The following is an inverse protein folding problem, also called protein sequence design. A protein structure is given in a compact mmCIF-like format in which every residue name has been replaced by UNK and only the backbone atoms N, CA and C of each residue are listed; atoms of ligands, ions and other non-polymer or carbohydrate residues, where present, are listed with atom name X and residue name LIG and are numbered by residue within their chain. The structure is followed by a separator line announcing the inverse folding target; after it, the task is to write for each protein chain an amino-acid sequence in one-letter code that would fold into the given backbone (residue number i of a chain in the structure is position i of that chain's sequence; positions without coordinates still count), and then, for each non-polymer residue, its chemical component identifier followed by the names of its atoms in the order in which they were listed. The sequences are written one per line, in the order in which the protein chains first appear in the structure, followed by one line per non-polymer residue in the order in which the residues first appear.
data_IF_911631525933
#
_entry.id   IF_911631525933
#
_cell.length_a   1.000
_cell.length_b   1.000
_cell.length_c   1.000
_cell.angle_alpha   90.00
_cell.angle_beta   90.00
_cell.angle_gamma   90.00
#
_symmetry.space_group_name_H-M   'P 1'
#
loop_
_entity.id
_entity.type
_entity.pdbx_description
1 polymer ?
#
# COMPACT_ATOMS: atom_id res chain seq x y z
N UNK A 1 3.85 1.72 -23.32
CA UNK A 1 4.93 1.76 -22.73
C UNK A 1 5.11 0.43 -21.91
N UNK A 2 5.42 -0.44 -22.53
CA UNK A 2 5.38 -1.95 -22.12
C UNK A 2 6.79 -2.14 -21.52
N UNK A 3 6.61 -3.26 -20.85
CA UNK A 3 7.58 -3.83 -19.76
C UNK A 3 7.51 -3.00 -18.30
N UNK A 4 6.64 -1.89 -18.60
CA UNK A 4 7.04 -0.94 -17.61
C UNK A 4 6.52 -1.99 -16.23
N UNK A 5 6.34 -1.47 -14.76
CA UNK A 5 5.95 -1.65 -13.53
C UNK A 5 6.30 -0.75 -12.26
N UNK A 6 5.05 -0.53 -11.48
CA UNK A 6 4.79 0.56 -10.25
C UNK A 6 5.21 -0.43 -9.21
N UNK A 7 6.08 -0.48 -8.15
CA UNK A 7 6.13 -0.92 -7.26
C UNK A 7 6.01 -0.20 -5.84
N UNK A 8 5.03 -0.39 -4.70
CA UNK A 8 5.03 0.33 -4.04
C UNK A 8 4.85 -0.37 -2.42
N UNK A 9 6.46 -0.19 -2.07
CA UNK A 9 7.09 -0.89 -0.72
C UNK A 9 6.32 -0.37 0.63
N UNK A 10 6.05 -1.10 2.08
CA UNK A 10 5.61 -0.27 2.73
C UNK A 10 6.87 -0.63 3.77
N UNK A 11 7.26 0.14 4.63
CA UNK A 11 8.05 0.04 5.12
C UNK A 11 7.56 0.63 6.63
N UNK A 12 7.89 -0.26 7.69
CA UNK A 12 7.34 0.01 9.13
C UNK A 12 8.64 1.20 9.47
N UNK A 13 8.23 1.94 9.55
CA UNK A 13 8.59 3.33 9.65
C UNK A 13 8.07 4.43 9.58
N UNK A 14 8.08 5.53 10.21
CA UNK A 14 7.07 6.02 9.72
C UNK A 14 7.43 7.95 10.93
N UNK A 15 8.60 7.58 11.15
CA UNK A 15 8.78 8.66 12.87
C UNK A 15 9.99 9.14 12.66
N UNK A 16 10.89 8.61 12.19
CA UNK A 16 12.34 8.80 12.57
C UNK A 16 12.93 9.46 10.36
N UNK A 17 12.69 10.60 10.54
CA UNK A 17 13.11 11.27 9.47
C UNK A 17 14.26 10.96 8.59
N UNK A 18 15.44 10.96 9.19
CA UNK A 18 16.71 10.71 8.84
C UNK A 18 16.44 8.81 8.64
N UNK A 19 15.70 7.80 8.97
CA UNK A 19 15.73 6.91 7.94
C UNK A 19 14.77 6.86 7.27
N UNK A 20 14.17 7.29 7.04
CA UNK A 20 13.33 7.87 5.91
C UNK A 20 13.99 8.23 4.70
N UNK A 21 14.95 9.16 4.80
CA UNK A 21 15.92 9.94 3.60
C UNK A 21 16.72 8.85 3.38
N UNK A 22 17.46 7.94 4.07
CA UNK A 22 18.32 6.74 3.41
C UNK A 22 17.26 6.00 2.78
N UNK A 23 16.12 5.67 3.30
CA UNK A 23 15.09 4.58 2.60
C UNK A 23 14.89 5.19 0.93
N UNK A 24 14.70 6.52 1.03
CA UNK A 24 14.59 7.33 -0.55
C UNK A 24 15.32 7.39 -1.14
N UNK A 25 16.78 7.67 -0.54
CA UNK A 25 17.88 7.91 -1.16
C UNK A 25 18.58 6.79 -1.58
N UNK A 26 18.30 5.09 -0.86
CA UNK A 26 19.06 3.51 -1.51
C UNK A 26 18.19 3.69 -2.70
N UNK A 27 16.81 3.89 -2.84
CA UNK A 27 15.69 3.40 -4.39
C UNK A 27 16.30 4.60 -5.71
N UNK A 28 16.38 5.87 -4.88
CA UNK A 28 16.36 6.94 -6.05
C UNK A 28 18.13 6.88 -6.63
N UNK A 29 19.04 6.40 -6.10
CA UNK A 29 20.23 5.57 -6.87
C UNK A 29 20.66 4.98 -8.18
N UNK A 30 19.13 4.54 -8.11
CA UNK A 30 19.55 3.67 -9.57
C UNK A 30 18.70 3.33 -10.27
N UNK A 31 19.64 3.92 -11.85
CA UNK A 31 19.14 4.62 -12.82
C UNK A 31 17.98 3.19 -13.58
N UNK A 32 16.93 4.04 -13.88
CA UNK A 32 16.04 3.11 -14.57
C UNK A 32 14.85 2.45 -13.46
N UNK A 33 14.76 3.17 -12.16
CA UNK A 33 13.72 2.46 -10.83
C UNK A 33 13.79 5.06 -10.53
N UNK A 34 12.32 4.75 -11.21
CA UNK A 34 12.16 6.43 -10.58
C UNK A 34 11.71 6.30 -9.22
N UNK A 35 11.98 7.05 -8.43
CA UNK A 35 11.24 7.34 -7.04
C UNK A 35 10.10 8.66 -7.19
N UNK A 36 8.95 8.17 -7.13
CA UNK A 36 8.04 8.77 -7.96
C UNK A 36 7.22 9.97 -6.47
N UNK A 37 6.99 9.04 -5.30
CA UNK A 37 6.33 9.61 -4.16
C UNK A 37 6.77 8.72 -3.03
N UNK A 38 7.09 9.88 -1.94
CA UNK A 38 7.66 9.41 0.00
C UNK A 38 6.19 9.46 0.85
N UNK A 39 5.40 8.90 1.09
CA UNK A 39 4.45 8.89 1.99
C UNK A 39 4.75 8.93 3.18
N UNK A 40 4.93 9.10 4.65
CA UNK A 40 5.01 8.75 5.62
C UNK A 40 4.01 9.21 6.53
N UNK A 41 3.91 8.74 7.87
CA UNK A 41 2.72 8.91 9.21
C UNK A 41 2.95 8.40 10.50
N UNK A 42 3.00 9.31 10.82
CA UNK A 42 3.72 8.94 11.93
C UNK A 42 2.78 7.73 12.69
N UNK A 43 1.74 8.44 13.36
CA UNK A 43 0.23 7.33 14.03
C UNK A 43 0.26 5.97 13.20
N UNK A 44 0.27 5.91 12.10
CA UNK A 44 0.49 4.64 11.26
C UNK A 44 1.56 3.79 11.49
N UNK A 45 2.74 4.80 11.85
CA UNK A 45 4.30 4.33 12.17
C UNK A 45 4.65 3.58 10.32
N UNK A 46 4.37 4.10 9.62
CA UNK A 46 4.52 3.61 8.01
C UNK A 46 5.29 4.68 7.04
N UNK A 47 5.50 4.02 6.15
CA UNK A 47 6.10 4.88 4.76
C UNK A 47 5.94 4.09 3.89
N UNK A 48 5.25 4.38 2.72
CA UNK A 48 4.93 4.69 1.34
C UNK A 48 5.68 5.15 0.48
N UNK A 49 6.59 4.16 -0.13
CA UNK A 49 7.51 4.63 -1.46
C UNK A 49 6.88 4.22 -2.76
N UNK A 50 6.53 4.91 -3.74
CA UNK A 50 6.12 4.81 -5.03
C UNK A 50 7.00 5.01 -6.14
N UNK A 51 7.46 3.50 -6.67
CA UNK A 51 8.37 3.48 -7.48
C UNK A 51 8.14 3.53 -8.70
N UNK A 52 8.77 3.37 -10.14
CA UNK A 52 8.58 2.97 -11.15
C UNK A 52 9.47 2.57 -12.11
N UNK A 53 9.49 1.62 -12.84
CA UNK A 53 10.24 1.16 -13.91
C UNK A 53 10.54 -0.11 -14.54
N UNK A 54 11.68 -0.42 -14.86
CA UNK A 54 11.51 -2.38 -15.79
C UNK A 54 11.64 -2.54 -14.24
N UNK A 55 11.58 -4.49 -14.71
CA UNK A 55 11.91 -5.19 -13.46
C UNK A 55 13.05 -5.19 -12.75
N UNK A 56 14.14 -5.01 -13.43
CA UNK A 56 15.56 -5.04 -13.33
C UNK A 56 16.05 -4.18 -12.23
N UNK A 57 16.23 -3.15 -12.86
CA UNK A 57 16.24 -1.83 -12.16
C UNK A 57 15.21 -1.66 -10.83
N UNK A 58 13.97 -1.98 -10.86
CA UNK A 58 13.37 -1.83 -9.64
C UNK A 58 13.56 -3.30 -8.62
N UNK A 59 14.30 -3.96 -9.16
CA UNK A 59 14.25 -5.62 -8.44
C UNK A 59 15.72 -4.87 -7.40
N UNK A 60 16.83 -4.18 -7.70
CA UNK A 60 17.66 -3.51 -7.61
C UNK A 60 17.65 -2.52 -6.69
N UNK A 61 16.60 -1.43 -6.57
CA UNK A 61 16.63 -0.90 -6.03
C UNK A 61 16.12 -1.09 -4.66
N UNK A 62 14.67 -1.99 -4.54
CA UNK A 62 14.26 -2.55 -3.79
C UNK A 62 14.98 -3.22 -2.90
N UNK A 63 16.31 -4.31 -3.67
CA UNK A 63 17.20 -4.70 -2.68
C UNK A 63 17.71 -3.73 -1.48
N UNK A 64 18.14 -2.73 -2.00
CA UNK A 64 18.75 -1.65 -1.37
C UNK A 64 18.14 -1.21 -0.31
N UNK A 65 17.09 -0.88 -0.52
CA UNK A 65 15.73 -0.61 0.30
C UNK A 65 15.71 -1.47 1.41
N UNK A 66 15.85 -2.98 0.95
CA UNK A 66 15.41 -4.04 2.41
C UNK A 66 17.03 -4.25 3.39
N UNK A 67 18.21 -3.93 2.28
CA UNK A 67 19.31 -3.66 3.37
C UNK A 67 18.82 -2.13 4.03
N UNK A 68 18.83 -1.13 4.06
CA UNK A 68 18.21 0.15 4.55
C UNK A 68 17.63 -0.29 5.94
N UNK A 69 16.34 -0.95 5.67
CA UNK A 69 15.11 -1.33 6.36
C UNK A 69 15.69 -2.07 7.77
N UNK A 70 16.48 -3.09 7.37
CA UNK A 70 16.85 -4.61 7.57
C UNK A 70 18.02 -3.70 8.89
N UNK A 71 18.80 -3.04 8.54
CA UNK A 71 20.16 -2.44 9.52
C UNK A 71 19.09 -1.16 9.86
N UNK A 72 18.12 -0.56 9.80
CA UNK A 72 17.49 0.43 10.69
C UNK A 72 16.44 0.56 11.44
N UNK A 73 15.64 -0.60 11.73
CA UNK A 73 14.54 -1.01 12.03
C UNK A 73 14.41 -2.39 12.94
N UNK A 74 14.44 -2.47 13.93
CA UNK A 74 14.12 -3.08 14.71
C UNK A 74 12.74 -3.72 15.36
N UNK A 75 12.22 -4.25 15.24
CA UNK A 75 10.26 -4.64 15.45
C UNK A 75 10.40 -5.78 16.89
N UNK A 76 11.55 -5.58 17.15
CA UNK A 76 11.80 -6.49 18.68
C UNK A 76 11.11 -5.91 19.91
N UNK A 77 10.92 -6.10 20.38
CA UNK A 77 10.77 -5.71 21.99
C UNK A 77 11.31 -4.61 22.15
N UNK A 78 12.57 -5.15 22.59
CA UNK A 78 14.23 -4.14 22.81
C UNK A 78 14.07 -3.05 21.82
N UNK A 79 13.94 -3.06 20.56
CA UNK A 79 14.42 -2.22 19.31
C UNK A 79 13.12 -1.34 19.43
N UNK A 80 12.35 -1.72 19.88
CA UNK A 80 11.00 -0.74 19.96
C UNK A 80 10.91 0.69 20.96
N UNK A 81 11.02 1.75 19.75
CA UNK A 81 11.21 2.99 20.44
C UNK A 81 9.91 3.16 22.11
N UNK A 82 10.10 4.59 22.00
CA UNK A 82 8.85 4.50 23.31
C UNK A 82 7.97 4.81 22.66
N UNK A 83 7.08 4.28 22.46
CA UNK A 83 5.53 5.18 21.78
C UNK A 83 4.37 3.42 21.97
N UNK A 84 3.62 4.30 21.32
CA UNK A 84 2.09 3.26 20.92
C UNK A 84 3.01 2.74 19.82
N UNK A 85 2.49 1.47 19.61
CA UNK A 85 2.85 0.21 18.08
C UNK A 85 1.67 1.36 16.91
N UNK A 86 2.30 1.26 15.86
CA UNK A 86 1.39 1.83 14.56
C UNK A 86 0.30 1.17 14.66
N UNK A 87 -0.78 1.91 13.98
CA UNK A 87 -2.62 1.50 13.84
C UNK A 87 -2.50 0.80 13.00
N UNK A 88 -1.71 -0.04 12.01
CA UNK A 88 -2.04 -0.60 10.98
C UNK A 88 -0.99 -1.96 11.46
N UNK A 89 -1.53 -3.32 11.15
CA UNK A 89 -1.29 -4.88 11.02
C UNK A 89 0.41 -4.68 10.25
N UNK A 90 1.41 -4.97 10.40
CA UNK A 90 2.66 -5.39 10.57
C UNK A 90 3.49 -6.61 10.18
N UNK A 91 3.55 -7.09 9.29
CA UNK A 91 4.32 -8.52 9.50
C UNK A 91 5.74 -8.70 9.54
N UNK A 92 6.54 -7.55 9.01
CA UNK A 92 7.94 -7.04 9.07
C UNK A 92 8.59 -5.44 8.62
N UNK A 93 9.53 -5.32 9.02
CA UNK A 93 10.42 -4.11 8.16
C UNK A 93 9.67 -3.36 7.06
N UNK A 94 9.91 -3.98 6.43
CA UNK A 94 9.84 -4.22 4.50
C UNK A 94 8.57 -5.04 5.18
N UNK A 95 7.35 -4.49 4.77
CA UNK A 95 6.13 -5.10 5.72
C UNK A 95 5.18 -5.73 4.15
N UNK A 96 5.32 -5.28 3.10
CA UNK A 96 4.80 -5.08 1.77
C UNK A 96 5.23 -4.81 0.64
N UNK A 97 5.43 -5.38 -0.63
CA UNK A 97 5.74 -5.07 -1.82
C UNK A 97 5.20 -5.53 -2.89
N UNK A 98 4.34 -4.75 -3.30
CA UNK A 98 3.80 -4.72 -4.21
C UNK A 98 4.28 -4.96 -5.80
N UNK A 99 3.89 -5.48 -6.87
CA UNK A 99 4.45 -5.24 -8.18
C UNK A 99 2.69 -4.86 -8.83
N UNK A 100 2.98 -3.89 -10.03
CA UNK A 100 1.71 -3.29 -10.35
C UNK A 100 2.25 -3.09 -11.85
N UNK A 101 1.71 -3.90 -12.91
CA UNK A 101 2.04 -3.92 -14.38
C UNK A 101 1.04 -2.34 -14.82
N UNK A 102 1.96 -1.54 -15.54
CA UNK A 102 1.75 -0.03 -15.98
C UNK A 102 1.83 -0.30 -17.91
N UNK A 103 0.57 -0.01 -18.58
CA UNK A 103 0.20 0.15 -19.76
C UNK A 103 -0.08 -0.76 -20.26
N UNK A 104 0.64 -1.32 -21.26
CA UNK A 104 0.30 -2.61 -21.99
C UNK A 104 1.01 -3.77 -21.09
N UNK A 105 1.72 -3.62 -19.89
CA UNK A 105 2.59 -4.60 -19.45
C UNK A 105 1.50 -5.99 -18.62
N UNK A 106 2.14 -7.38 -19.25
CA UNK A 106 1.10 -8.46 -18.83
C UNK A 106 1.35 -8.38 -17.80
N UNK A 107 0.55 -8.77 -16.31
CA UNK A 107 0.81 -9.24 -15.06
C UNK A 107 1.26 -10.51 -14.83
N UNK A 108 1.94 -11.28 -15.32
CA UNK A 108 3.09 -11.85 -15.88
C UNK A 108 3.88 -11.54 -15.44
N UNK A 109 4.45 -10.34 -16.01
CA UNK A 109 5.61 -9.76 -15.92
C UNK A 109 6.16 -9.50 -14.51
N UNK A 110 4.96 -8.71 -13.62
CA UNK A 110 4.52 -7.96 -12.04
C UNK A 110 5.04 -9.59 -11.56
N UNK A 111 4.33 -10.50 -11.90
CA UNK A 111 4.54 -11.65 -11.21
C UNK A 111 5.55 -12.63 -11.15
N UNK A 112 6.53 -12.72 -12.07
CA UNK A 112 8.47 -12.88 -12.29
C UNK A 112 8.66 -11.48 -11.13
N UNK A 113 8.82 -10.70 -11.30
CA UNK A 113 9.39 -9.57 -10.62
C UNK A 113 8.92 -9.49 -9.32
N UNK A 114 8.06 -9.79 -8.67
CA UNK A 114 7.96 -10.29 -7.51
C UNK A 114 8.55 -11.98 -7.13
N UNK A 115 8.07 -12.96 -7.78
CA UNK A 115 9.34 -13.97 -7.41
C UNK A 115 10.61 -13.73 -7.13
N UNK A 116 10.94 -13.66 -8.69
CA UNK A 116 12.55 -12.65 -8.46
C UNK A 116 13.11 -12.39 -7.15
N UNK A 117 12.26 -11.09 -6.68
CA UNK A 117 12.53 -10.41 -5.63
C UNK A 117 13.08 -11.41 -4.62
N UNK A 118 11.59 -12.06 -4.42
CA UNK A 118 11.01 -12.74 -3.13
C UNK A 118 12.56 -13.88 -2.84
N UNK A 119 12.88 -14.59 -3.98
CA UNK A 119 13.72 -15.47 -4.18
C UNK A 119 15.37 -14.73 -3.75
N UNK A 120 15.46 -13.37 -4.24
CA UNK A 120 16.90 -12.88 -3.64
C UNK A 120 16.69 -12.16 -2.50
N UNK A 121 15.72 -11.68 -2.29
CA UNK A 121 15.42 -11.52 -0.21
C UNK A 121 15.81 -12.34 0.65
N UNK A 122 14.85 -13.60 0.31
CA UNK A 122 15.34 -14.15 1.19
C UNK A 122 16.60 -15.34 1.06
N UNK A 123 16.96 -15.35 0.11
CA UNK A 123 18.61 -15.75 0.03
C UNK A 123 19.66 -14.58 0.78
N UNK A 124 19.42 -13.59 0.73
CA UNK A 124 20.56 -12.11 0.87
C UNK A 124 20.24 -12.07 2.00
N UNK A 125 18.90 -12.09 2.93
CA UNK A 125 18.81 -11.35 4.62
C UNK A 125 18.23 -12.33 5.26
N UNK A 126 17.75 -13.52 4.89
CA UNK A 126 17.32 -14.85 6.09
C UNK A 126 16.08 -14.61 6.17
N UNK A 127 15.51 -13.65 5.29
CA UNK A 127 13.89 -13.34 5.56
C UNK A 127 13.11 -14.21 5.07
N UNK A 128 12.02 -14.98 5.90
CA UNK A 128 10.81 -15.73 5.16
C UNK A 128 9.50 -14.47 4.33
N UNK A 129 9.74 -14.94 3.06
CA UNK A 129 9.11 -14.12 2.01
C UNK A 129 7.29 -14.99 1.86
N UNK A 130 6.15 -14.43 2.25
CA UNK A 130 4.80 -15.00 1.54
C UNK A 130 4.60 -14.41 0.08
N UNK A 131 4.30 -14.89 -0.66
CA UNK A 131 4.16 -14.35 -1.86
C UNK A 131 2.07 -14.36 -1.95
N UNK A 132 1.73 -13.21 -2.71
CA UNK A 132 0.13 -12.99 -2.48
C UNK A 132 -0.01 -12.23 -4.01
N UNK A 133 -1.66 -11.57 -3.93
CA UNK A 133 -2.29 -11.83 -4.59
C UNK A 133 -2.01 -12.56 -5.98
N UNK A 134 -2.05 -12.09 -7.25
CA UNK A 134 -1.70 -13.24 -8.24
C UNK A 134 -0.48 -13.73 -8.40
N UNK A 135 0.54 -13.69 -7.31
CA UNK A 135 1.58 -14.11 -7.72
C UNK A 135 1.83 -15.58 -5.90
N UNK A 136 0.38 -15.31 -5.41
CA UNK A 136 -0.06 -16.52 -4.84
C UNK A 136 0.29 -18.05 -4.90
N UNK A 137 0.86 -18.89 -4.65
CA UNK A 137 1.14 -20.17 -4.81
C UNK A 137 0.13 -21.12 -4.02
N UNK A 138 -1.05 -20.13 -2.89
CA UNK A 138 -1.65 -20.74 -2.72
C UNK A 138 -3.11 -19.68 -1.73
N UNK A 139 -4.50 -20.29 -1.97
CA UNK A 139 -5.54 -19.52 -2.39
C UNK A 139 -5.81 -18.52 -1.08
N UNK A 140 -5.11 -19.27 0.57
CA UNK A 140 -5.35 -18.53 1.43
C UNK A 140 -4.77 -17.76 1.50
N UNK A 141 -3.27 -17.09 0.68
CA UNK A 141 -2.26 -16.09 0.40
C UNK A 141 -2.83 -15.15 -0.07
N UNK A 142 -4.27 -14.85 -0.79
CA UNK A 142 -4.09 -14.03 -1.93
C UNK A 142 -4.82 -12.74 -0.85
N UNK A 143 -4.97 -12.88 -0.30
CA UNK A 143 -5.82 -11.74 0.91
C UNK A 143 -4.54 -11.17 2.09
N UNK A 144 -3.49 -10.19 1.45
CA UNK A 144 -2.61 -9.27 2.43
C UNK A 144 -3.47 -9.50 4.02
N UNK A 145 -4.71 -9.21 4.22
CA UNK A 145 -4.83 -9.01 5.47
C UNK A 145 -4.83 -10.70 6.70
N UNK A 146 -5.16 -11.97 5.32
CA UNK A 146 -5.06 -13.56 6.21
C UNK A 146 -3.50 -13.30 6.32
N UNK A 147 -2.33 -13.33 5.60
CA UNK A 147 -1.07 -13.17 5.70
C UNK A 147 -0.54 -12.08 6.69
N UNK A 148 -1.07 -10.98 7.15
CA UNK A 148 -0.76 -10.24 8.38
C UNK A 148 -1.84 -10.58 9.86
N UNK A 149 -2.51 -11.35 9.63
CA UNK A 149 -3.33 -11.43 10.94
C UNK A 149 -2.12 -12.49 12.09
N UNK A 150 -2.08 -11.81 12.99
CA UNK A 150 -1.60 -12.15 14.23
C UNK A 150 -0.26 -10.87 14.51
N UNK A 151 -0.10 -10.50 12.92
CA UNK A 151 1.18 -9.70 13.15
C UNK A 151 2.45 -10.09 13.10
N UNK A 152 3.47 -9.35 13.62
CA UNK A 152 5.11 -9.57 13.59
C UNK A 152 4.63 -10.33 15.29
N UNK A 153 4.09 -10.13 16.25
CA UNK A 153 3.91 -10.48 17.60
C UNK A 153 3.77 -11.98 17.73
N UNK A 154 3.03 -12.51 16.63
CA UNK A 154 2.16 -13.90 16.57
C UNK A 154 2.76 -14.80 15.02
N UNK A 155 4.09 -14.14 14.76
CA UNK A 155 4.51 -14.70 13.66
C UNK A 155 5.12 -16.08 13.70
N UNK A 156 6.02 -16.39 14.83
CA UNK A 156 6.52 -17.71 15.23
C UNK A 156 5.71 -18.29 15.51
N UNK A 157 4.26 -18.07 15.87
CA UNK A 157 3.34 -18.99 15.72
C UNK A 157 2.94 -19.63 14.79
N UNK A 158 2.51 -18.41 13.60
CA UNK A 158 1.73 -18.79 12.46
C UNK A 158 2.75 -19.38 11.80
N UNK A 159 4.51 -19.09 11.63
CA UNK A 159 5.44 -19.80 10.74
C UNK A 159 5.27 -21.38 11.36
N UNK A 160 5.10 -21.92 12.89
CA UNK A 160 5.20 -23.27 12.91
C UNK A 160 4.09 -23.95 12.43
N UNK A 161 3.00 -23.49 11.84
CA UNK A 161 2.26 -24.00 11.54
C UNK A 161 2.68 -24.31 9.64
N UNK A 162 2.24 -25.67 9.04
CA UNK A 162 2.79 -26.25 7.77
C UNK A 162 1.78 -25.16 6.95
N UNK A 163 0.45 -25.34 6.49
CA UNK A 163 -0.23 -24.03 6.25
C UNK A 163 0.80 -22.54 5.81
N UNK A 164 1.44 -22.10 6.63
CA UNK A 164 1.89 -20.84 6.77
C UNK A 164 3.04 -21.02 6.71
N UNK A 165 3.93 -22.08 5.92
CA UNK A 165 5.38 -22.07 5.35
C UNK A 165 5.21 -21.27 4.02
N UNK A 166 6.88 -20.35 4.37
CA UNK A 166 6.71 -19.12 3.33
C UNK A 166 7.27 -19.65 2.45
N UNK A 167 6.90 -19.21 1.13
CA UNK A 167 7.31 -19.26 -0.06
C UNK A 167 8.68 -19.75 -0.81
N UNK A 168 9.74 -18.48 0.14
CA UNK A 168 11.44 -18.49 0.06
C UNK A 168 11.31 -18.18 1.92
N UNK A 169 12.75 -18.35 1.74
CA UNK A 169 13.66 -18.40 3.22
C UNK A 169 12.79 -19.23 4.55
N UNK A 170 13.93 -19.33 5.30
CA UNK A 170 13.56 -19.85 6.96
C UNK A 170 11.91 -20.23 7.13
N UNK A 171 11.27 -21.14 7.62
CA UNK A 171 10.25 -21.07 8.15
C UNK A 171 10.38 -20.28 9.64
N UNK A 172 11.06 -19.85 10.16
CA UNK A 172 10.71 -19.22 11.84
C UNK A 172 11.12 -17.45 11.14
N UNK A 173 10.91 -16.35 12.05
CA UNK A 173 10.85 -15.03 12.47
C UNK A 173 12.51 -14.55 11.61
N UNK A 174 12.46 -13.63 11.10
CA UNK A 174 13.92 -12.79 11.69
C UNK A 174 13.61 -11.95 12.90
N UNK A 175 14.87 -12.33 13.87
CA UNK A 175 14.78 -11.76 14.94
C UNK A 175 14.37 -10.20 15.12
N UNK A 176 14.71 -9.40 14.38
CA UNK A 176 14.72 -7.97 14.17
C UNK A 176 13.33 -7.03 13.07
N UNK A 177 13.42 -8.11 11.83
CA UNK A 177 12.83 -7.75 11.05
C UNK A 177 11.49 -8.47 10.56
N UNK A 178 11.73 -9.36 11.07
CA UNK A 178 9.76 -10.13 11.04
C UNK A 178 9.84 -11.20 9.87
N UNK A 179 9.14 -10.98 8.81
CA UNK A 179 8.59 -11.67 7.70
C UNK A 179 8.60 -10.30 6.47
N UNK A 180 8.43 -10.93 4.93
CA UNK A 180 7.90 -9.77 4.04
C UNK A 180 6.48 -10.80 3.52
N UNK A 181 6.09 -9.44 2.80
CA UNK A 181 4.37 -10.18 1.60
C UNK A 181 5.50 -9.34 0.54
N UNK A 182 5.36 -10.20 -0.77
CA UNK A 182 6.11 -9.88 -1.83
C UNK A 182 4.91 -10.58 -2.96
N UNK A 183 4.17 -9.45 -4.00
CA UNK A 183 3.54 -9.77 -4.90
C UNK A 183 2.70 -9.28 -6.07
N UNK A 184 2.22 -9.41 -6.78
CA UNK A 184 1.68 -8.86 -7.88
C UNK A 184 -0.08 -8.67 -7.64
N UNK A 185 -0.04 -7.50 -8.04
CA UNK A 185 -2.23 -6.81 -8.19
C UNK A 185 -2.00 -5.69 -9.36
N UNK A 186 -3.39 -5.65 -9.32
CA UNK A 186 -4.05 -4.47 -10.16
C UNK A 186 -3.47 -3.21 -9.15
N UNK A 187 -3.62 -1.74 -9.39
CA UNK A 187 -4.16 -1.15 -8.92
C UNK A 187 -4.55 -0.89 -7.41
N UNK A 188 -3.96 -0.75 -6.95
CA UNK A 188 -5.03 -0.01 -4.86
C UNK A 188 -4.67 1.47 -5.30
N UNK A 189 -5.77 1.96 -4.64
CA UNK A 189 -5.55 3.40 -4.29
C UNK A 189 -5.67 3.19 -3.38
N UNK A 190 -4.55 3.98 -1.57
CA UNK A 190 -5.02 3.81 -0.38
C UNK A 190 -5.39 5.35 -0.06
N UNK A 191 -6.96 5.56 0.18
CA UNK A 191 -7.19 6.90 0.57
C UNK A 191 -8.33 6.55 2.00
N UNK A 192 -8.14 7.71 2.42
CA UNK A 192 -8.58 8.15 3.79
C UNK A 192 -9.48 9.25 4.10
N UNK A 193 -10.20 9.26 5.16
CA UNK A 193 -11.22 10.01 5.35
C UNK A 193 -10.94 10.25 7.10
N UNK A 194 -10.84 11.50 7.15
CA UNK A 194 -10.37 11.63 8.42
C UNK A 194 -11.88 12.62 8.89
N UNK A 195 -12.21 12.10 9.88
CA UNK A 195 -13.86 12.61 11.11
C UNK A 195 -13.51 13.34 11.84
N UNK A 196 -14.20 13.91 12.11
CA UNK A 196 -14.32 15.77 12.99
C UNK A 196 -14.74 15.14 14.44
N UNK A 197 -13.75 13.91 14.92
CA UNK A 197 -14.35 13.28 15.80
C UNK A 197 -13.43 12.47 16.74
N UNK A 198 -13.37 12.34 18.05
CA UNK A 198 -12.17 11.09 18.66
C UNK A 198 -13.15 9.78 18.83
N UNK A 199 -13.85 9.75 18.32
CA UNK A 199 -15.07 8.17 18.61
C UNK A 199 -14.71 7.19 17.60
N UNK A 200 -13.70 6.41 18.47
CA UNK A 200 -13.22 5.60 17.50
C UNK A 200 -14.28 4.42 17.02
N UNK A 201 -15.17 3.82 18.05
CA UNK A 201 -16.73 3.00 17.46
C UNK A 201 -17.45 3.91 16.32
N UNK A 202 -17.12 4.94 16.43
CA UNK A 202 -18.15 5.65 15.15
C UNK A 202 -17.34 5.25 13.90
N UNK A 203 -15.78 5.69 13.92
CA UNK A 203 -15.22 5.17 12.54
C UNK A 203 -14.99 3.61 12.66
N UNK A 204 -14.77 2.56 12.98
CA UNK A 204 -15.73 1.34 13.59
C UNK A 204 -16.16 1.21 12.54
N UNK A 205 -17.17 1.92 12.47
CA UNK A 205 -19.06 1.04 12.32
C UNK A 205 -19.34 2.06 10.93
N UNK A 206 -18.51 2.95 10.60
CA UNK A 206 -18.57 3.89 9.50
C UNK A 206 -17.77 2.64 8.36
N UNK A 207 -16.44 2.10 9.10
CA UNK A 207 -15.91 1.37 7.63
C UNK A 207 -16.19 0.02 7.63
N UNK A 208 -16.90 -0.62 8.55
CA UNK A 208 -18.35 -1.89 8.38
C UNK A 208 -18.91 -2.00 7.42
N UNK A 209 -19.76 -0.64 7.28
CA UNK A 209 -20.50 -0.48 6.54
C UNK A 209 -20.10 0.52 5.38
N UNK A 210 -19.58 1.16 5.09
CA UNK A 210 -19.00 1.12 3.58
C UNK A 210 -17.91 0.05 2.74
N UNK A 211 -17.33 -0.80 3.61
CA UNK A 211 -16.53 -1.94 3.41
C UNK A 211 -17.37 -3.02 2.61
N UNK A 212 -16.81 -3.60 1.45
CA UNK A 212 -17.40 -5.15 0.73
C UNK A 212 -17.84 -6.06 1.70
N UNK A 213 -16.47 -6.30 2.45
CA UNK A 213 -17.37 -7.52 3.44
C UNK A 213 -17.73 -7.24 4.36
N UNK A 214 -18.61 -5.71 4.44
CA UNK A 214 -19.45 -5.54 5.73
C UNK A 214 -21.12 -5.11 4.68
N UNK A 215 -21.13 -5.71 3.47
CA UNK A 215 -22.43 -5.35 2.81
C UNK A 215 -22.22 -3.92 1.95
N UNK A 216 -20.97 -3.62 2.00
CA UNK A 216 -21.28 -2.13 1.42
C UNK A 216 -20.50 -2.04 -0.39
N UNK A 217 -19.49 -0.78 -0.24
CA UNK A 217 -19.62 -0.94 -1.92
C UNK A 217 -18.18 -2.28 -2.14
N UNK A 218 -18.70 -2.08 -3.66
CA UNK A 218 -17.73 -3.79 -4.37
C UNK A 218 -16.03 -2.92 -4.24
N UNK A 219 -15.24 -3.59 -4.13
CA UNK A 219 -13.93 -3.15 -4.27
C UNK A 219 -13.23 -2.65 -2.98
N UNK A 220 -13.99 -2.07 -2.11
CA UNK A 220 -13.45 -1.44 -1.20
C UNK A 220 -13.35 -2.07 0.31
N UNK A 221 -12.11 -2.02 1.34
CA UNK A 221 -11.58 -2.73 2.24
C UNK A 221 -11.40 -1.68 2.95
N UNK A 222 -11.58 -1.29 4.23
CA UNK A 222 -12.01 -0.43 5.43
C UNK A 222 -11.96 -0.73 6.86
N UNK A 223 -10.87 0.18 7.74
CA UNK A 223 -10.76 -0.04 8.75
C UNK A 223 -10.73 1.04 9.11
N UNK A 224 -11.20 1.45 10.91
CA UNK A 224 -11.49 2.34 11.86
C UNK A 224 -10.42 2.95 12.24
N UNK A 225 -9.47 3.47 12.61
CA UNK A 225 -7.96 3.78 13.51
C UNK A 225 -8.25 5.38 14.09
N UNK A 226 -7.52 5.36 15.45
CA UNK A 226 -7.34 6.21 15.89
C UNK A 226 -6.22 7.22 15.52
N UNK A 227 -6.05 8.72 15.33
CA UNK A 227 -4.90 9.24 15.13
C UNK A 227 -4.30 10.18 16.22
N UNK A 228 -3.73 9.04 16.57
CA UNK A 228 -3.26 9.68 18.63
C UNK A 228 -2.73 11.23 18.40
N UNK A 229 -1.79 11.61 17.62
CA UNK A 229 -0.77 13.05 16.97
C UNK A 229 -1.87 13.98 17.00
N UNK A 230 -3.03 13.52 16.36
CA UNK A 230 -3.86 14.68 16.25
C UNK A 230 -5.56 14.53 16.39
N UNK A 231 -5.37 13.63 17.91
CA UNK A 231 -6.87 14.10 18.52
C UNK A 231 -7.86 13.59 17.61
N UNK A 232 -7.94 12.30 16.68
CA UNK A 232 -9.14 12.34 15.51
C UNK A 232 -8.95 10.82 15.18
N UNK A 233 -10.35 10.89 14.79
CA UNK A 233 -10.10 8.96 14.09
C UNK A 233 -10.32 9.32 12.71
N UNK A 234 -9.94 8.18 11.86
CA UNK A 234 -10.14 7.87 10.23
C UNK A 234 -10.66 6.81 10.28
N UNK A 235 -11.40 6.77 8.74
CA UNK A 235 -11.65 5.68 7.81
C UNK A 235 -10.93 5.51 7.25
N UNK A 236 -9.69 4.49 7.39
CA UNK A 236 -8.63 4.11 6.49
C UNK A 236 -9.53 2.62 5.41
N UNK A 237 -9.34 3.61 3.79
CA UNK A 237 -9.68 2.70 2.68
C UNK A 237 -8.52 2.47 1.78
N UNK A 238 -9.23 0.69 0.97
CA UNK A 238 -8.38 0.55 0.59
C UNK A 238 -8.88 -0.16 -0.68
N UNK A 239 -9.01 0.79 -1.97
CA UNK A 239 -9.69 0.66 -2.92
C UNK A 239 -9.01 0.02 -4.10
N UNK A 240 -9.51 -1.58 -4.06
CA UNK A 240 -9.05 -2.22 -5.11
C UNK A 240 -9.14 -2.25 -6.43
N UNK A 241 -10.10 -1.84 -7.15
CA UNK A 241 -10.61 -1.66 -8.36
C UNK A 241 -11.43 -0.33 -8.37
N UNK A 242 -10.57 0.74 -8.57
CA UNK A 242 -11.65 2.12 -8.66
C UNK A 242 -12.56 2.19 -10.51
N UNK A 243 -12.58 1.31 -11.15
CA UNK A 243 -13.71 1.13 -12.05
C UNK A 243 -14.86 0.80 -11.59
N UNK A 244 -14.84 0.00 -10.49
CA UNK A 244 -15.98 -0.54 -9.93
C UNK A 244 -16.28 0.48 -8.62
N UNK A 245 -15.47 1.07 -7.86
CA UNK A 245 -15.95 2.03 -7.00
C UNK A 245 -15.08 2.79 -6.82
N UNK A 246 -15.33 4.51 -7.47
CA UNK A 246 -14.49 5.44 -7.59
C UNK A 246 -14.09 6.11 -6.27
N UNK A 247 -12.78 6.89 -6.29
CA UNK A 247 -13.40 7.67 -4.90
C UNK A 247 -13.50 8.37 -4.19
N UNK A 248 -14.92 9.37 -5.25
CA UNK A 248 -15.74 10.05 -5.64
C UNK A 248 -16.53 9.37 -4.68
N UNK A 249 -17.57 8.40 -4.68
CA UNK A 249 -18.22 7.17 -4.86
C UNK A 249 -17.94 6.84 -3.30
N UNK A 250 -16.70 6.54 -3.02
CA UNK A 250 -16.66 6.11 -1.19
C UNK A 250 -16.16 6.80 -0.63
N UNK A 251 -15.95 7.98 -0.42
CA UNK A 251 -15.80 9.33 -0.01
C UNK A 251 -17.53 9.44 0.33
N UNK A 252 -18.03 9.46 -0.70
CA UNK A 252 -19.83 9.86 -0.54
C UNK A 252 -20.33 8.94 0.47
N UNK A 253 -19.66 7.58 0.31
CA UNK A 253 -20.66 6.59 0.92
C UNK A 253 -19.81 6.77 2.53
N UNK A 254 -18.99 7.39 2.79
CA UNK A 254 -18.63 7.41 4.41
C UNK A 254 -19.39 8.93 4.79
N UNK A 255 -19.05 9.92 4.08
CA UNK A 255 -19.82 10.94 4.13
C UNK A 255 -21.26 10.78 4.86
N UNK A 256 -22.15 10.06 4.39
CA UNK A 256 -23.55 9.44 4.12
C UNK A 256 -23.85 8.89 5.82
N UNK A 257 -23.13 7.67 5.81
CA UNK A 257 -22.56 7.12 6.77
C UNK A 257 -21.95 7.91 8.30
N UNK A 258 -21.23 8.93 8.10
CA UNK A 258 -20.70 9.86 9.30
C UNK A 258 -22.13 10.65 9.54
N UNK A 259 -22.63 11.57 8.54
CA UNK A 259 -23.86 11.98 8.63
C UNK A 259 -24.59 11.44 9.78
N UNK A 260 -25.22 10.28 9.38
CA UNK A 260 -26.16 9.02 10.17
C UNK A 260 -25.96 9.12 11.93
N UNK A 261 -24.61 9.13 11.94
CA UNK A 261 -24.31 9.17 13.61
C UNK A 261 -23.74 10.65 13.77
N UNK A 262 -23.91 11.58 13.20
CA UNK A 262 -23.59 12.81 14.05
C UNK A 262 -22.08 13.49 13.78
N UNK A 263 -21.57 12.81 12.81
CA UNK A 263 -19.93 13.06 12.83
C UNK A 263 -19.88 13.41 10.87
N UNK A 264 -18.90 14.55 10.60
CA UNK A 264 -18.64 14.63 9.48
C UNK A 264 -16.93 14.64 9.28
N UNK A 265 -16.89 14.21 7.52
CA UNK A 265 -15.04 13.95 7.48
C UNK A 265 -14.91 15.48 7.17
N UNK A 266 -13.86 15.80 7.59
CA UNK A 266 -12.93 16.68 8.27
C UNK A 266 -12.09 17.36 6.86
N UNK A 267 -11.49 15.93 6.33
CA UNK A 267 -10.06 15.73 5.28
C UNK A 267 -10.48 14.90 4.91
N UNK A 268 -9.60 13.87 3.93
CA UNK A 268 -9.30 13.07 3.14
C UNK A 268 -7.89 13.15 2.41
N UNK A 269 -7.53 12.40 2.57
CA UNK A 269 -5.66 12.15 2.38
C UNK A 269 -5.70 10.84 1.21
N UNK A 270 -5.01 11.23 -0.06
CA UNK A 270 -4.52 10.29 -0.68
C UNK A 270 -2.98 10.08 -0.08
N UNK A 271 -2.59 8.18 0.00
CA UNK A 271 -1.42 8.00 0.41
C UNK A 271 -0.58 6.99 -1.20
N UNK A 272 0.64 7.80 -1.48
CA UNK A 272 0.83 7.51 -2.92
C UNK A 272 0.67 8.44 -3.59
N UNK A 273 -0.15 7.92 -5.33
CA UNK A 273 -0.21 8.59 -5.81
C UNK A 273 -1.84 7.20 -6.29
N UNK A 274 -2.12 8.14 -7.39
CA UNK A 274 -4.00 7.38 -7.76
C UNK A 274 -3.49 7.15 -9.23
N UNK A 275 -4.21 6.08 -10.57
CA UNK A 275 -3.91 6.15 -11.77
C UNK A 275 -5.03 7.57 -12.68
N UNK A 276 -4.23 8.29 -13.18
CA UNK A 276 -5.59 9.31 -14.08
C UNK A 276 -6.96 8.73 -14.41
N UNK A 277 -7.00 7.35 -14.61
CA UNK A 277 -8.54 7.00 -15.12
C UNK A 277 -9.58 6.94 -13.21
N UNK A 278 -8.79 6.99 -12.07
CA UNK A 278 -9.21 7.33 -11.69
C UNK A 278 -10.15 8.42 -10.82
N UNK A 279 -8.78 9.29 -11.29
CA UNK A 279 -9.22 10.96 -11.15
C UNK A 279 -10.39 11.54 -12.32
N UNK A 280 -10.47 10.57 -13.44
CA UNK A 280 -11.55 11.24 -14.88
C UNK A 280 -12.61 10.61 -13.97
N UNK A 281 -12.96 9.09 -13.44
CA UNK A 281 -14.46 8.66 -12.94
C UNK A 281 -14.50 9.27 -11.87
N UNK A 282 -14.10 10.02 -10.87
CA UNK A 282 -14.07 10.52 -9.83
C UNK A 282 -15.06 12.30 -10.42
N UNK A 283 -13.66 12.56 -11.11
CA UNK A 283 -14.28 13.68 -11.81
C UNK A 283 -15.78 13.74 -12.95
N UNK A 284 -16.17 12.96 -13.32
CA UNK A 284 -17.46 12.08 -13.90
C UNK A 284 -18.53 12.08 -12.97
N UNK A 285 -18.39 11.41 -12.04
CA UNK A 285 -19.75 11.41 -11.17
C UNK A 285 -19.38 12.84 -10.31
N UNK A 286 -18.66 13.25 -9.47
CA UNK A 286 -18.80 15.04 -8.96
C UNK A 286 -19.74 16.02 -9.83
N UNK A 287 -18.86 15.92 -11.18
CA UNK A 287 -19.59 17.22 -11.68
C UNK A 287 -20.70 16.63 -12.44
N UNK A 288 -20.92 15.31 -12.58
CA UNK A 288 -22.19 14.83 -13.60
C UNK A 288 -22.24 14.85 -14.95
N UNK A 289 -20.22 14.60 -15.13
CA UNK A 289 -19.93 14.54 -16.65
C UNK A 289 -19.77 13.60 -16.80
N UNK A 290 -20.81 12.80 -17.79
CA UNK A 290 -20.40 11.05 -18.33
C UNK A 290 -19.27 11.12 -19.32
N UNK A 291 -18.83 12.28 -20.37
CA UNK A 291 -18.46 11.91 -21.06
C UNK A 291 -16.86 12.31 -21.14
N UNK A 292 -16.48 13.37 -19.75
CA UNK A 292 -15.18 13.61 -19.48
C UNK A 292 -14.42 12.66 -19.45
N UNK A 293 -12.79 13.50 -19.85
CA UNK A 293 -11.80 12.44 -20.07
C UNK A 293 -10.78 13.43 -19.54
N UNK A 294 -9.62 12.87 -19.51
CA UNK A 294 -8.12 13.60 -19.72
C UNK A 294 -7.91 14.91 -21.15
N UNK A 295 -8.77 13.73 -22.39
CA UNK A 295 -8.70 14.83 -23.20
C UNK A 295 -9.61 16.35 -23.51
N UNK A 296 -10.11 15.98 -22.56
CA UNK A 296 -10.27 17.54 -22.20
C UNK A 296 -10.30 18.30 -21.55
N UNK A 297 -8.96 17.96 -20.90
CA UNK A 297 -7.70 18.71 -20.36
C UNK A 297 -7.26 19.51 -21.32
N UNK A 298 -6.85 20.26 -20.68
CA UNK A 298 -6.27 21.60 -22.03
C UNK A 298 -4.80 21.51 -21.97
N UNK A 299 -3.80 20.96 -20.62
CA UNK A 299 -2.94 20.68 -20.81
C UNK A 299 -2.11 19.44 -21.55
N UNK A 300 -2.97 18.22 -21.03
CA UNK A 300 -3.46 17.05 -21.52
C UNK A 300 -3.10 16.85 -23.60
N UNK A 301 -4.08 17.59 -23.89
CA UNK A 301 -4.06 18.35 -25.32
C UNK A 301 -2.99 18.78 -25.86
N UNK A 302 -2.25 19.90 -24.89
CA UNK A 302 -0.93 20.63 -25.50
C UNK A 302 0.24 19.52 -25.33
N UNK A 303 0.51 18.84 -24.37
CA UNK A 303 1.24 17.67 -24.59
C UNK A 303 1.51 16.75 -25.51
N UNK A 304 -0.60 15.87 -25.84
CA UNK A 304 -0.39 15.86 -27.17
C UNK A 304 -0.03 16.03 -28.50
N UNK A 305 -0.29 17.74 -28.55
CA UNK A 305 -0.17 18.55 -29.82
C UNK A 305 1.85 18.28 -30.35
N UNK A 306 2.41 18.69 -29.34
CA UNK A 306 3.85 18.65 -29.01
C UNK A 306 4.19 17.42 -29.55
N UNK A 307 3.81 16.24 -29.19
CA UNK A 307 4.19 15.19 -29.31
C UNK A 307 4.14 14.16 -30.83
N UNK A 308 2.93 15.01 -31.17
CA UNK A 308 2.82 15.15 -32.90
C UNK A 308 3.49 15.99 -33.87
N UNK A 309 4.09 17.35 -33.43
CA UNK A 309 4.70 17.84 -34.20
C UNK A 309 6.25 17.25 -34.72
N UNK A 310 6.51 17.29 -35.87
CA UNK A 310 7.87 16.09 -36.25
C UNK A 310 9.03 16.81 -35.89
#
# INVERSE_FOLDING_TARGET
MSGLLESVPNVAEGRRPEVIERLAEAVGRHQGARLLDVSSDVDHDRTVLTLAGEAEPLRRALLDLYAVALDAIDLSPAGRGPGPPGVHPRLGAVDVVPFVPLGTTPMRAAVEAAEALGREVAARHGLPVFLYEEAARAPERRDLAAIRRGGFERLAEKLADPAWRPDFGPARPHPTAGATVIGARGFLIAFNAVLDSDDLEAARAIARAVRQSGGGLPAVKALGVRLASRGRVQVSMNLTDFRRTSPHAAVEAVRREAAARGVRVAACELVGLMPEGAVEASLREALSLPGFGMADVLEARLEEAEEREP
#
